data_IF_931522700698
#
_entry.id   IF_931522700698
#
_cell.length_a   1.000
_cell.length_b   1.000
_cell.length_c   1.000
_cell.angle_alpha   90.00
_cell.angle_beta   90.00
_cell.angle_gamma   90.00
#
_symmetry.space_group_name_H-M   'P 1'
#
loop_
_entity.id
_entity.type
_entity.pdbx_description
1 polymer ?
#
# COMPACT_ATOMS: atom_id res chain seq x y z
N UNK A 1 20.99 -5.19 18.51
CA UNK A 1 21.22 -3.90 17.07
C UNK A 1 22.46 -3.53 16.52
N UNK A 2 23.39 -3.29 17.50
CA UNK A 2 24.62 -2.86 16.96
C UNK A 2 25.97 -3.67 16.28
N UNK A 3 25.24 -4.81 15.71
CA UNK A 3 26.21 -6.15 15.43
C UNK A 3 26.23 -5.72 13.26
N UNK A 4 24.76 -5.09 12.93
CA UNK A 4 24.88 -4.90 11.73
C UNK A 4 25.73 -3.31 11.14
N UNK A 5 26.37 -3.64 9.74
CA UNK A 5 26.63 -2.54 9.23
C UNK A 5 26.33 -0.92 9.66
N UNK A 6 26.95 -0.27 9.82
CA UNK A 6 26.80 1.29 10.07
C UNK A 6 25.46 2.11 8.23
N UNK A 7 25.84 1.17 7.58
CA UNK A 7 25.16 1.58 6.64
C UNK A 7 23.60 1.03 6.47
N UNK A 8 23.89 -0.36 6.64
CA UNK A 8 22.34 -0.79 7.10
C UNK A 8 21.30 -0.21 8.04
N UNK A 9 21.89 0.29 8.90
CA UNK A 9 21.20 0.56 10.10
C UNK A 9 20.70 2.07 9.89
N UNK A 10 21.47 2.83 8.59
CA UNK A 10 21.55 4.41 8.30
C UNK A 10 20.09 3.83 7.50
N UNK A 11 20.28 3.16 6.06
CA UNK A 11 18.60 2.66 5.51
C UNK A 11 17.50 2.52 6.30
N UNK A 12 17.84 1.80 7.35
CA UNK A 12 16.52 1.60 8.14
C UNK A 12 16.44 0.19 7.78
N UNK A 13 15.90 -0.68 9.05
CA UNK A 13 15.34 -2.05 9.42
C UNK A 13 13.98 -2.00 9.25
N UNK A 14 13.33 -2.59 8.21
CA UNK A 14 11.51 -2.51 8.10
C UNK A 14 11.42 -4.08 8.52
N UNK A 15 10.49 -4.27 9.83
CA UNK A 15 10.33 -5.53 10.42
C UNK A 15 8.85 -5.59 9.73
N UNK A 16 8.40 -6.54 8.58
CA UNK A 16 6.41 -6.43 8.74
C UNK A 16 6.14 -7.86 8.87
N UNK A 17 4.70 -8.15 8.70
CA UNK A 17 4.07 -9.26 8.89
C UNK A 17 2.93 -8.64 7.85
N UNK A 18 3.22 -9.97 6.66
CA UNK A 18 2.23 -9.59 5.40
C UNK A 18 2.46 -10.31 4.75
N UNK A 19 0.97 -10.92 4.09
CA UNK A 19 1.14 -11.73 3.14
C UNK A 19 1.59 -11.69 1.69
N UNK A 20 2.86 -12.48 1.04
CA UNK A 20 3.59 -12.36 0.04
C UNK A 20 2.64 -11.87 -1.01
N UNK A 21 1.36 -12.25 -1.75
CA UNK A 21 0.17 -11.84 -2.96
C UNK A 21 -0.26 -10.69 -2.50
N UNK A 22 -0.28 -9.90 -3.53
CA UNK A 22 -0.72 -8.08 -3.69
C UNK A 22 -1.89 -8.09 -3.21
N UNK A 23 -3.03 -7.50 -2.45
CA UNK A 23 -4.26 -7.34 -2.35
C UNK A 23 -4.46 -6.46 -3.67
N UNK A 24 -3.93 -5.27 -3.52
CA UNK A 24 -4.37 -4.17 -4.61
C UNK A 24 -3.30 -3.32 -5.20
N UNK A 25 -3.10 -3.06 -6.27
CA UNK A 25 -2.09 -2.32 -6.84
C UNK A 25 -2.71 -1.06 -7.51
N UNK A 26 -2.40 -0.15 -6.72
CA UNK A 26 -3.04 1.55 -7.46
C UNK A 26 -1.92 2.01 -8.22
N UNK A 27 -1.91 2.59 -9.42
CA UNK A 27 -0.92 2.57 -10.29
C UNK A 27 -1.47 4.58 -10.05
N UNK A 28 -0.46 5.56 -10.66
CA UNK A 28 -0.83 6.74 -10.52
C UNK A 28 -0.03 6.78 -12.50
N UNK A 29 -0.27 8.02 -13.24
CA UNK A 29 0.22 8.46 -14.30
C UNK A 29 -0.11 9.83 -15.01
N UNK A 30 0.77 10.19 -15.81
CA UNK A 30 0.70 11.25 -16.36
C UNK A 30 0.00 11.08 -17.45
N UNK A 31 -1.55 11.50 -18.33
CA UNK A 31 -2.05 11.55 -19.40
C UNK A 31 -1.50 12.41 -20.15
N UNK A 32 -0.88 13.88 -19.85
CA UNK A 32 -0.06 14.53 -20.62
C UNK A 32 1.15 14.55 -21.36
N UNK A 33 1.48 13.17 -21.28
CA UNK A 33 2.93 12.60 -21.16
C UNK A 33 4.50 13.63 -20.93
N UNK A 34 3.56 14.87 -19.92
CA UNK A 34 4.44 15.62 -19.62
C UNK A 34 5.69 15.76 -19.22
N UNK A 35 5.32 14.84 -17.70
CA UNK A 35 6.26 14.44 -16.50
C UNK A 35 6.52 13.28 -16.84
N UNK A 36 7.93 12.51 -16.33
CA UNK A 36 8.97 11.52 -16.04
C UNK A 36 8.20 10.38 -15.44
N UNK A 37 8.75 9.38 -15.45
CA UNK A 37 8.43 8.11 -14.56
C UNK A 37 8.86 8.48 -13.20
N UNK A 38 10.02 9.36 -12.83
CA UNK A 38 10.46 9.72 -11.92
C UNK A 38 9.77 10.79 -10.78
N UNK A 39 9.13 11.77 -11.35
CA UNK A 39 8.21 12.55 -11.14
C UNK A 39 6.81 11.67 -10.55
N UNK A 40 6.38 11.26 -11.36
CA UNK A 40 5.06 10.68 -11.04
C UNK A 40 5.27 9.63 -9.92
N UNK A 41 6.43 8.87 -10.02
CA UNK A 41 6.74 8.25 -8.61
C UNK A 41 7.17 8.96 -7.35
N UNK A 42 7.88 10.22 -7.06
CA UNK A 42 7.80 11.02 -6.08
C UNK A 42 6.22 11.14 -5.82
N UNK A 43 5.63 11.46 -6.79
CA UNK A 43 4.35 12.73 -6.14
C UNK A 43 3.58 11.09 -5.72
N UNK A 44 4.28 9.70 -6.13
CA UNK A 44 3.29 8.69 -5.86
C UNK A 44 3.67 8.39 -3.97
N UNK A 45 4.73 8.34 -3.85
CA UNK A 45 5.67 8.00 -2.82
C UNK A 45 4.98 9.23 -1.36
N UNK A 46 5.69 10.32 -1.81
CA UNK A 46 5.12 11.73 -0.85
C UNK A 46 3.62 12.07 -0.48
N UNK A 47 2.49 11.37 -1.41
CA UNK A 47 1.54 11.59 -1.26
C UNK A 47 0.52 10.80 -0.36
N UNK A 48 0.71 9.41 -1.43
CA UNK A 48 0.26 7.73 -1.20
C UNK A 48 0.41 7.40 -0.09
N UNK A 49 2.02 7.32 -0.29
CA UNK A 49 2.78 5.59 0.22
C UNK A 49 2.29 5.31 1.82
N UNK A 50 2.55 6.97 2.37
CA UNK A 50 2.47 6.90 4.06
C UNK A 50 0.77 6.92 4.66
N UNK A 51 -0.30 7.43 3.89
CA UNK A 51 -1.62 7.29 4.52
C UNK A 51 -1.73 5.96 4.29
N UNK A 52 -1.21 5.03 2.76
CA UNK A 52 -1.82 4.02 2.75
C UNK A 52 -1.18 2.90 3.86
N UNK A 53 0.04 3.18 3.82
CA UNK A 53 0.50 2.48 4.87
C UNK A 53 0.09 1.73 6.16
N UNK A 54 -0.67 3.04 6.98
CA UNK A 54 -1.40 3.04 7.82
C UNK A 54 -3.02 3.51 7.55
N UNK A 55 -3.40 2.52 6.89
CA UNK A 55 -4.96 1.83 6.26
C UNK A 55 -5.03 0.92 7.45
N UNK A 56 -6.00 0.61 7.92
CA UNK A 56 -6.38 -0.53 8.55
C UNK A 56 -6.05 -1.76 8.07
N UNK A 57 -5.44 -2.98 8.05
CA UNK A 57 -6.01 -3.93 6.92
C UNK A 57 -4.46 -3.86 6.31
N UNK A 58 -3.52 -3.55 5.96
CA UNK A 58 -2.50 -2.96 5.24
C UNK A 58 -1.52 -3.54 5.98
N UNK A 59 -0.71 -4.24 5.49
CA UNK A 59 0.28 -5.03 6.34
C UNK A 59 1.88 -4.67 5.78
N UNK A 60 1.76 -4.39 4.23
CA UNK A 60 2.77 -3.81 3.87
C UNK A 60 2.86 -3.22 2.23
N UNK A 61 3.47 -1.89 1.77
CA UNK A 61 3.30 -1.03 0.65
C UNK A 61 4.83 -1.11 0.11
N UNK A 62 4.59 -1.93 -1.51
CA UNK A 62 5.85 -2.05 -1.86
C UNK A 62 5.55 -0.79 -2.78
N UNK A 63 6.26 0.06 -3.62
CA UNK A 63 6.39 1.05 -4.37
C UNK A 63 7.11 0.48 -5.98
N UNK A 64 6.61 0.65 -6.96
CA UNK A 64 6.91 0.25 -8.44
C UNK A 64 8.08 1.84 -8.80
N UNK A 65 8.45 2.22 -8.39
CA UNK A 65 9.09 3.24 -8.39
C UNK A 65 10.07 4.03 -7.25
N UNK A 66 10.25 5.13 -7.28
CA UNK A 66 11.50 5.73 -6.37
C UNK A 66 11.17 7.29 -6.00
N UNK A 67 11.04 7.45 -4.78
CA UNK A 67 11.09 9.30 -4.69
C UNK A 67 12.63 10.07 -5.03
N UNK A 68 12.50 11.25 -5.15
CA UNK A 68 13.28 12.24 -5.19
C UNK A 68 15.00 11.90 -4.21
N UNK A 69 15.48 11.90 -4.83
CA UNK A 69 16.83 11.80 -4.24
C UNK A 69 17.81 13.23 -5.14
N UNK A 70 18.58 13.75 -3.91
CA UNK A 70 19.64 14.60 -4.46
C UNK A 70 20.57 14.18 -5.28
N UNK A 71 20.87 13.89 -6.21
CA UNK A 71 22.10 13.23 -7.13
C UNK A 71 23.04 14.38 -7.33
N UNK A 72 24.30 13.65 -6.84
CA UNK A 72 25.75 14.27 -7.04
C UNK A 72 26.61 13.35 -7.65
N UNK A 73 26.36 13.88 -9.11
CA UNK A 73 26.86 12.49 -10.27
C UNK A 73 28.64 13.19 -10.11
N UNK A 74 29.44 12.59 -9.84
CA UNK A 74 30.56 12.75 -9.88
C UNK A 74 31.67 12.56 -10.91
N UNK A 75 32.53 13.43 -11.85
CA UNK A 75 33.33 13.13 -12.89
C UNK A 75 34.71 12.82 -12.28
N UNK A 76 35.16 12.11 -12.40
CA UNK A 76 36.39 10.99 -11.83
C UNK A 76 37.81 12.34 -12.37
N UNK A 77 37.92 12.49 -13.77
CA UNK A 77 38.79 13.27 -14.31
C UNK A 77 38.96 14.71 -13.62
N UNK A 78 37.95 15.06 -13.50
CA UNK A 78 37.60 16.59 -12.47
C UNK A 78 38.01 16.36 -11.29
N UNK A 79 37.55 15.66 -10.89
CA UNK A 79 38.31 15.08 -9.35
C UNK A 79 39.73 15.12 -9.34
N UNK A 80 40.06 14.28 -9.70
CA UNK A 80 41.27 14.29 -9.81
C UNK A 80 42.41 15.62 -10.41
N UNK A 81 42.09 16.30 -10.94
CA UNK A 81 42.43 17.96 -11.77
C UNK A 81 42.89 18.22 -10.39
N UNK A 82 41.70 18.82 -9.47
CA UNK A 82 41.68 19.34 -8.09
C UNK A 82 42.40 18.45 -6.78
N UNK A 83 42.64 17.18 -7.48
CA UNK A 83 43.15 16.01 -6.12
C UNK A 83 42.21 15.79 -5.35
N UNK A 84 41.00 15.68 -5.68
CA UNK A 84 40.54 15.62 -4.24
C UNK A 84 39.71 14.24 -4.85
N UNK A 85 39.20 13.74 -3.81
CA UNK A 85 38.16 11.74 -4.10
C UNK A 85 36.78 11.93 -3.24
N UNK A 86 36.00 10.65 -4.08
CA UNK A 86 35.18 10.92 -2.98
C UNK A 86 34.80 11.07 -2.06
N UNK A 87 35.51 10.88 -1.32
CA UNK A 87 35.11 10.78 0.43
C UNK A 87 35.15 12.21 0.94
N UNK A 88 36.04 13.28 0.30
CA UNK A 88 36.32 14.46 0.27
C UNK A 88 34.87 15.26 0.20
N UNK A 89 34.01 14.79 -1.06
CA UNK A 89 32.85 15.56 -1.74
C UNK A 89 31.46 14.99 -0.48
N UNK A 90 32.11 13.73 0.01
CA UNK A 90 30.80 13.00 0.98
C UNK A 90 31.10 14.28 2.40
N UNK A 91 32.44 14.37 2.92
CA UNK A 91 33.16 15.45 3.81
C UNK A 91 31.95 16.33 4.07
N UNK A 92 32.43 16.99 2.36
CA UNK A 92 31.89 18.60 2.49
C UNK A 92 30.38 18.58 2.41
N UNK A 93 29.87 17.27 1.89
CA UNK A 93 27.91 17.51 2.10
C UNK A 93 27.73 17.24 3.21
N UNK A 94 28.11 16.46 4.28
CA UNK A 94 27.97 16.61 5.46
C UNK A 94 28.21 16.97 6.65
N UNK A 95 29.18 18.15 6.00
CA UNK A 95 29.36 19.75 6.84
C UNK A 95 28.81 20.77 6.99
N UNK A 96 28.19 20.76 5.75
CA UNK A 96 27.38 21.99 4.95
C UNK A 96 26.25 21.24 4.69
N UNK A 97 25.63 20.59 4.82
CA UNK A 97 24.28 20.28 4.67
C UNK A 97 23.88 19.54 5.62
N UNK A 98 23.92 20.37 6.82
CA UNK A 98 23.61 20.04 8.21
C UNK A 98 22.48 20.82 9.30
N UNK A 99 21.74 20.95 9.95
CA UNK A 99 21.00 21.19 10.76
C UNK A 99 21.29 22.00 11.97
N UNK A 100 21.78 22.78 12.48
CA UNK A 100 22.15 23.45 13.19
C UNK A 100 21.02 23.89 14.37
N UNK A 101 20.99 23.42 15.61
CA UNK A 101 20.56 24.05 16.53
C UNK A 101 21.36 25.36 17.47
N UNK A 102 20.95 26.33 16.77
CA UNK A 102 21.34 27.41 17.68
C UNK A 102 20.84 28.18 18.53
N UNK A 103 19.72 27.69 19.46
CA UNK A 103 19.10 27.74 20.52
C UNK A 103 18.42 28.67 20.58
N UNK A 104 18.61 30.04 21.55
CA UNK A 104 17.12 30.78 21.80
C UNK A 104 18.15 32.03 22.21
N UNK A 105 17.98 33.03 21.82
CA UNK A 105 18.15 34.72 22.45
C UNK A 105 17.33 35.02 23.67
N UNK A 106 17.70 34.88 25.03
CA UNK A 106 16.73 35.15 26.22
C UNK A 106 16.35 33.54 26.54
N UNK A 107 17.06 32.60 26.40
CA UNK A 107 16.32 31.09 26.47
C UNK A 107 16.94 31.23 27.87
N UNK A 108 16.32 30.54 29.21
CA UNK A 108 16.81 30.56 30.60
C UNK A 108 18.10 29.45 30.58
N UNK A 109 19.08 29.84 31.88
CA UNK A 109 18.89 31.06 32.54
C UNK A 109 18.94 32.16 32.65
N UNK A 110 17.80 33.16 32.17
CA UNK A 110 18.25 34.62 31.72
C UNK A 110 17.74 35.73 33.03
N UNK A 111 17.90 37.06 32.75
CA UNK A 111 18.52 38.27 33.51
C UNK A 111 17.09 38.34 33.48
N UNK A 112 16.39 38.93 34.93
CA UNK A 112 15.20 39.64 35.17
C UNK A 112 14.65 40.76 34.16
N UNK A 113 15.44 41.22 33.36
CA UNK A 113 15.48 42.39 32.51
C UNK A 113 14.89 42.00 31.51
N UNK A 114 14.92 40.41 30.86
CA UNK A 114 15.14 40.39 29.00
C UNK A 114 13.76 40.24 29.20
N UNK A 115 13.43 40.99 27.86
CA UNK A 115 12.29 40.84 27.84
C UNK A 115 11.86 40.33 26.06
N UNK A 116 12.90 39.56 25.64
CA UNK A 116 13.25 39.26 24.07
C UNK A 116 13.37 37.90 24.44
N UNK A 117 12.26 37.00 23.87
CA UNK A 117 12.56 35.42 24.03
C UNK A 117 12.50 35.36 22.23
N UNK A 118 13.53 34.88 22.09
CA UNK A 118 13.76 34.24 20.22
C UNK A 118 14.69 33.24 19.42
N UNK A 119 13.66 32.44 19.60
CA UNK A 119 14.27 31.25 18.87
C UNK A 119 15.23 31.44 17.46
N UNK A 120 16.84 31.35 17.50
CA UNK A 120 17.84 30.86 16.48
C UNK A 120 17.89 29.76 15.61
N UNK A 121 17.53 30.65 14.51
CA UNK A 121 17.87 29.22 13.03
C UNK A 121 18.73 29.74 12.84
N UNK A 122 20.02 28.98 12.48
CA UNK A 122 21.03 29.05 11.69
C UNK A 122 20.64 27.96 10.29
N UNK A 123 21.99 27.61 10.21
CA UNK A 123 22.42 26.80 8.55
C UNK A 123 21.58 25.52 8.40
N UNK A 124 20.74 25.73 7.83
CA UNK A 124 19.23 24.20 7.56
C UNK A 124 19.62 23.77 6.75
N UNK A 125 19.16 22.43 6.66
CA UNK A 125 19.29 21.79 5.27
C UNK A 125 19.16 22.01 4.03
N UNK A 126 20.35 22.28 3.00
CA UNK A 126 20.17 22.27 1.80
C UNK A 126 18.90 21.84 0.82
N UNK A 127 17.70 22.50 -0.11
CA UNK A 127 16.91 21.73 -0.75
C UNK A 127 16.86 21.64 -1.97
N UNK A 128 17.45 22.63 -2.80
CA UNK A 128 17.48 23.03 -4.45
C UNK A 128 19.35 22.70 -4.95
N UNK A 129 18.94 21.88 -6.08
CA UNK A 129 19.99 21.43 -6.66
C UNK A 129 21.50 22.61 -6.66
N UNK A 130 20.74 23.74 -6.87
CA UNK A 130 21.66 24.77 -6.52
C UNK A 130 22.52 25.28 -5.61
N UNK A 131 22.31 25.14 -4.51
CA UNK A 131 22.51 24.87 -2.95
C UNK A 131 24.09 23.82 -3.19
N UNK A 132 23.69 22.62 -3.34
CA UNK A 132 24.17 21.58 -3.53
C UNK A 132 25.45 21.77 -4.77
N UNK A 133 24.99 22.08 -5.55
CA UNK A 133 26.36 22.82 -6.47
C UNK A 133 27.46 23.27 -6.16
N UNK A 134 27.12 24.81 -4.99
CA UNK A 134 27.41 25.69 -4.43
C UNK A 134 28.21 25.14 -3.44
N UNK A 135 28.18 23.66 -2.82
CA UNK A 135 29.11 23.16 -1.38
C UNK A 135 30.71 23.52 -1.68
N UNK A 136 31.45 24.00 -0.64
CA UNK A 136 32.74 24.50 -0.59
C UNK A 136 33.76 22.68 -0.64
N UNK A 137 34.33 22.59 -1.93
CA UNK A 137 35.24 21.04 -1.32
C UNK A 137 36.43 21.25 -1.12
N UNK A 138 36.73 21.98 -0.96
CA UNK A 138 38.59 22.72 -1.06
C UNK A 138 38.72 24.33 -1.62
N UNK A 139 39.44 25.26 -1.27
CA UNK A 139 40.30 26.50 -1.08
C UNK A 139 41.31 26.13 -1.43
N UNK A 140 41.70 26.64 -3.06
CA UNK A 140 43.23 26.82 -3.16
C UNK A 140 43.92 27.59 -2.32
N UNK A 141 45.56 27.49 -2.95
CA UNK A 141 46.62 28.55 -2.80
C UNK A 141 46.21 29.77 -2.93
N UNK A 142 45.88 29.86 -3.76
CA UNK A 142 44.99 31.14 -4.79
C UNK A 142 44.18 31.89 -4.33
N UNK A 143 43.73 31.21 -3.35
CA UNK A 143 41.97 31.94 -2.97
C UNK A 143 41.16 31.11 -3.67
N UNK A 144 41.09 30.47 -4.42
CA UNK A 144 39.88 30.06 -5.40
C UNK A 144 39.34 29.20 -4.77
N UNK A 145 37.93 28.30 -4.57
CA UNK A 145 37.42 27.71 -4.17
C UNK A 145 36.92 27.06 -4.99
N UNK A 146 37.25 25.84 -4.59
CA UNK A 146 36.47 24.05 -5.86
C UNK A 146 35.32 23.99 -5.04
N UNK A 147 34.62 24.17 -6.39
CA UNK A 147 32.93 23.90 -5.57
C UNK A 147 32.21 22.50 -6.28
N UNK A 148 31.10 22.01 -5.33
CA UNK A 148 30.30 20.36 -6.17
C UNK A 148 30.41 20.70 -7.81
N UNK A 149 30.20 21.71 -7.97
CA UNK A 149 29.57 22.20 -9.64
C UNK A 149 30.81 21.83 -10.51
N UNK A 150 32.30 22.33 -9.77
CA UNK A 150 34.01 22.42 -10.28
C UNK A 150 33.97 20.60 -10.85
N UNK A 151 33.84 19.65 -10.26
CA UNK A 151 33.76 17.96 -10.11
C UNK A 151 33.01 17.32 -10.45
N UNK A 152 31.59 18.23 -11.03
CA UNK A 152 30.68 17.02 -11.47
C UNK A 152 29.20 17.99 -11.58
N UNK A 153 27.87 17.37 -11.76
CA UNK A 153 26.56 18.06 -11.69
C UNK A 153 25.87 17.53 -10.35
N UNK A 154 24.80 18.49 -10.85
CA UNK A 154 23.80 18.26 -9.13
C UNK A 154 22.26 18.21 -10.08
N UNK A 155 21.64 17.30 -9.80
CA UNK A 155 20.22 17.19 -9.98
C UNK A 155 19.15 16.50 -9.10
N UNK A 156 17.91 16.86 -8.80
CA UNK A 156 16.81 16.19 -8.64
C UNK A 156 16.48 14.72 -9.38
N UNK A 157 17.37 13.90 -9.01
CA UNK A 157 16.90 12.39 -9.62
C UNK A 157 15.95 11.22 -9.06
N UNK A 158 16.49 10.11 -9.18
CA UNK A 158 15.18 9.19 -8.56
C UNK A 158 16.07 8.57 -7.67
N UNK A 159 15.83 8.18 -6.27
CA UNK A 159 16.90 7.83 -5.51
C UNK A 159 17.40 6.50 -5.59
N UNK A 160 16.46 5.28 -6.81
CA UNK A 160 16.66 4.54 -7.30
C UNK A 160 16.46 4.34 -9.16
N UNK A 161 17.24 3.93 -9.61
CA UNK A 161 16.69 4.10 -10.99
C UNK A 161 17.14 2.10 -12.09
N UNK A 162 16.42 1.41 -10.82
CA UNK A 162 16.11 0.17 -11.63
C UNK A 162 15.00 0.06 -11.87
N UNK A 163 13.95 0.30 -11.34
CA UNK A 163 12.76 0.50 -11.91
C UNK A 163 12.38 1.53 -12.78
N UNK A 164 11.71 0.97 -13.94
CA UNK A 164 10.67 2.35 -14.92
C UNK A 164 9.34 1.67 -15.02
N UNK A 165 8.14 2.31 -14.48
CA UNK A 165 7.29 2.09 -14.72
C UNK A 165 6.32 2.75 -15.69
N UNK A 166 5.43 2.01 -16.20
CA UNK A 166 4.39 3.28 -17.10
C UNK A 166 2.83 2.41 -17.06
N UNK A 167 1.59 3.26 -17.13
CA UNK A 167 0.77 2.67 -17.34
C UNK A 167 0.22 2.99 -18.64
N UNK A 168 -0.70 2.01 -19.41
CA UNK A 168 -0.98 2.72 -20.09
C UNK A 168 -0.33 3.13 -21.72
N UNK A 169 1.05 3.38 -21.15
CA UNK A 169 1.67 3.50 -21.94
C UNK A 169 2.21 4.85 -21.96
N UNK A 170 1.82 5.30 -20.83
CA UNK A 170 2.18 6.53 -19.92
C UNK A 170 3.23 6.65 -19.10
N UNK A 171 3.70 7.26 -18.78
CA UNK A 171 5.01 7.18 -17.55
C UNK A 171 4.02 7.59 -16.14
N UNK A 172 3.95 6.50 -15.77
CA UNK A 172 3.54 6.48 -14.50
C UNK A 172 4.43 5.00 -13.40
N UNK A 173 3.82 5.51 -12.04
CA UNK A 173 4.30 4.52 -10.56
C UNK A 173 2.60 3.64 -10.40
N UNK A 174 3.33 2.50 -9.40
CA UNK A 174 2.45 1.91 -8.61
C UNK A 174 2.81 2.00 -7.49
N UNK A 175 1.56 1.37 -6.41
CA UNK A 175 1.99 1.00 -4.94
C UNK A 175 0.92 -0.19 -5.22
N UNK A 176 2.16 -1.49 -4.63
CA UNK A 176 1.02 -2.42 -4.34
C UNK A 176 0.90 -2.76 -2.74
N UNK A 177 -0.07 -2.61 -2.29
CA UNK A 177 -0.81 -3.56 -0.98
C UNK A 177 -1.00 -4.67 -0.76
N UNK A 178 0.12 -4.49 0.37
CA UNK A 178 -0.24 -6.19 0.98
C UNK A 178 -1.01 -6.44 2.14
N UNK A 179 -1.38 -7.23 2.23
CA UNK A 179 -2.75 -7.55 3.44
C UNK A 179 -2.02 -7.95 4.66
N UNK A 180 -2.38 -7.08 5.66
CA UNK A 180 -1.82 -7.77 7.01
C UNK A 180 -2.40 -9.07 7.36
N UNK A 181 -1.67 -9.96 7.83
CA UNK A 181 -2.05 -11.33 8.26
C UNK A 181 -3.25 -11.74 9.36
N UNK A 182 -4.37 -12.08 9.04
CA UNK A 182 -5.75 -12.22 9.71
C UNK A 182 -6.73 -10.92 9.28
N UNK A 183 -6.38 -10.06 8.28
CA UNK A 183 -7.30 -8.91 7.95
C UNK A 183 -8.32 -9.05 6.51
N UNK A 184 -9.11 -8.80 6.55
CA UNK A 184 -10.49 -8.74 5.81
C UNK A 184 -9.82 -7.81 4.44
N UNK A 185 -9.74 -8.91 3.55
CA UNK A 185 -9.45 -8.62 2.18
C UNK A 185 -9.90 -7.56 1.71
N UNK A 186 -11.59 -7.74 1.60
CA UNK A 186 -12.26 -7.08 0.97
C UNK A 186 -12.49 -5.95 1.88
N UNK A 187 -12.82 -5.53 2.73
CA UNK A 187 -12.64 -4.30 4.04
C UNK A 187 -11.54 -3.39 3.86
N UNK A 188 -9.98 -3.98 3.50
CA UNK A 188 -8.98 -3.05 3.45
C UNK A 188 -9.25 -2.46 1.96
N UNK A 189 -9.59 -3.59 0.89
CA UNK A 189 -9.36 -3.11 -0.49
C UNK A 189 -10.07 -1.77 -0.55
N UNK A 190 -11.72 -1.65 0.11
CA UNK A 190 -12.67 -0.59 -0.20
C UNK A 190 -11.66 0.72 1.20
N UNK A 191 -11.26 0.81 1.85
CA UNK A 191 -10.98 1.59 3.04
C UNK A 191 -9.30 1.92 1.91
N UNK A 192 -8.50 1.29 1.42
CA UNK A 192 -7.62 1.45 0.24
C UNK A 192 -7.77 2.40 -0.65
N UNK A 193 -8.82 1.63 -1.44
CA UNK A 193 -9.82 2.80 -2.50
C UNK A 193 -10.17 3.98 -2.32
N UNK A 194 -10.53 4.42 -1.16
CA UNK A 194 -11.36 5.19 -0.25
C UNK A 194 -10.09 6.54 -0.36
N UNK A 195 -8.85 5.73 0.20
CA UNK A 195 -7.70 6.46 0.49
C UNK A 195 -7.27 6.98 -0.53
N UNK A 196 -6.71 6.12 -1.75
CA UNK A 196 -6.64 6.74 -2.69
C UNK A 196 -7.59 7.50 -3.89
N UNK A 197 -8.45 7.36 -3.44
CA UNK A 197 -9.80 8.90 -3.78
C UNK A 197 -9.76 9.72 -3.67
N UNK A 198 -9.61 9.78 -1.84
CA UNK A 198 -9.43 10.79 -1.41
C UNK A 198 -8.10 11.87 -1.66
N UNK A 199 -7.26 10.89 -1.67
CA UNK A 199 -5.81 11.92 -1.95
C UNK A 199 -5.83 12.34 -3.39
N UNK A 200 -6.71 11.44 -4.23
CA UNK A 200 -6.25 11.57 -5.24
C UNK A 200 -7.18 13.40 -6.17
N UNK A 201 -7.89 13.92 -5.42
CA UNK A 201 -8.72 15.14 -5.62
C UNK A 201 -7.91 16.40 -5.52
N UNK A 202 -6.51 15.81 -4.61
CA UNK A 202 -5.28 16.52 -4.26
C UNK A 202 -4.23 16.68 -5.80
N UNK A 203 -4.02 15.31 -6.86
CA UNK A 203 -3.47 15.85 -7.80
C UNK A 203 -3.18 16.94 -8.51
N UNK A 204 -2.08 17.24 -9.02
CA UNK A 204 -2.13 18.09 -10.12
C UNK A 204 -3.02 17.66 -11.44
N UNK A 205 -2.78 18.64 -11.99
CA UNK A 205 -3.83 18.48 -13.31
C UNK A 205 -3.18 17.32 -13.96
N UNK A 206 -3.65 16.73 -14.99
CA UNK A 206 -2.96 15.74 -16.00
C UNK A 206 -2.77 14.52 -15.12
N UNK A 207 -2.33 14.18 -13.65
CA UNK A 207 -2.31 12.93 -13.30
C UNK A 207 -3.63 12.39 -12.78
N UNK A 208 -3.67 11.23 -13.04
CA UNK A 208 -4.60 10.22 -13.13
C UNK A 208 -4.13 9.07 -12.56
N UNK A 209 -5.16 8.44 -11.71
CA UNK A 209 -5.13 6.96 -11.15
C UNK A 209 -5.58 5.81 -11.55
N UNK A 210 -5.19 4.47 -11.71
CA UNK A 210 -6.14 3.30 -11.72
C UNK A 210 -5.96 2.35 -10.99
N UNK A 211 -6.72 1.33 -10.66
CA UNK A 211 -6.26 0.05 -9.93
C UNK A 211 -5.96 -1.03 -11.36
N UNK A 212 -4.79 -0.92 -11.17
CA UNK A 212 -4.04 -2.15 -12.41
C UNK A 212 -4.49 -3.46 -11.97
N UNK A 213 -4.16 -3.78 -10.56
CA UNK A 213 -4.52 -5.23 -10.22
C UNK A 213 -5.25 -5.40 -8.95
N UNK A 214 -6.57 -6.05 -8.52
CA UNK A 214 -7.39 -5.64 -7.49
C UNK A 214 -7.82 -6.92 -7.42
N UNK A 215 -7.26 -8.21 -6.60
CA UNK A 215 -7.87 -9.32 -5.99
C UNK A 215 -9.43 -9.16 -5.64
N UNK A 216 -9.68 -8.48 -4.92
CA UNK A 216 -11.18 -8.42 -4.53
C UNK A 216 -12.31 -8.35 -5.27
N UNK A 217 -11.72 -7.90 -6.39
CA UNK A 217 -13.02 -8.54 -7.89
C UNK A 217 -13.12 -9.99 -8.38
N UNK A 218 -12.45 -11.05 -7.96
CA UNK A 218 -12.55 -12.16 -8.03
C UNK A 218 -12.86 -13.06 -6.69
N UNK A 219 -12.73 -12.51 -5.27
CA UNK A 219 -13.26 -13.03 -4.11
C UNK A 219 -14.63 -12.36 -4.18
N UNK A 220 -14.94 -11.40 -5.15
CA UNK A 220 -16.05 -10.94 -4.59
C UNK A 220 -17.45 -11.81 -5.64
N UNK A 221 -16.94 -11.92 -7.08
CA UNK A 221 -17.74 -12.58 -8.21
C UNK A 221 -17.93 -13.76 -7.46
N UNK A 222 -16.74 -14.75 -6.81
CA UNK A 222 -16.42 -15.46 -6.62
C UNK A 222 -17.44 -16.02 -5.41
N UNK A 223 -17.99 -15.19 -4.55
CA UNK A 223 -18.60 -15.47 -3.58
C UNK A 223 -20.51 -15.60 -4.31
N UNK A 224 -20.36 -14.28 -5.24
CA UNK A 224 -21.58 -13.97 -5.90
C UNK A 224 -22.17 -15.31 -6.07
N UNK A 225 -21.22 -16.04 -7.05
CA UNK A 225 -21.59 -17.56 -7.99
C UNK A 225 -21.73 -17.96 -7.36
N UNK A 226 -21.18 -18.41 -5.93
CA UNK A 226 -21.75 -19.61 -4.79
C UNK A 226 -22.92 -19.06 -4.24
N UNK A 227 -23.26 -18.11 -4.05
CA UNK A 227 -24.54 -18.00 -3.51
C UNK A 227 -25.61 -17.90 -4.67
N UNK A 228 -25.75 -17.83 -5.63
CA UNK A 228 -26.21 -17.88 -6.83
C UNK A 228 -26.57 -19.59 -7.49
N UNK A 229 -25.44 -20.40 -7.41
CA UNK A 229 -25.48 -21.71 -7.04
C UNK A 229 -26.27 -22.45 -6.21
N UNK A 230 -25.81 -22.19 -4.54
CA UNK A 230 -27.30 -22.36 -3.58
C UNK A 230 -28.69 -21.94 -3.50
N UNK A 231 -28.80 -21.11 -4.27
CA UNK A 231 -30.16 -20.33 -4.50
C UNK A 231 -30.84 -21.55 -5.23
N UNK A 232 -29.81 -21.17 -6.72
CA UNK A 232 -30.08 -22.23 -7.61
C UNK A 232 -30.52 -24.05 -7.21
N UNK A 233 -29.61 -24.28 -6.55
CA UNK A 233 -29.67 -25.60 -6.16
C UNK A 233 -30.90 -25.74 -5.13
N UNK A 234 -31.44 -24.47 -4.31
CA UNK A 234 -32.45 -25.30 -3.54
C UNK A 234 -33.64 -24.60 -4.33
N UNK A 235 -33.86 -23.81 -5.53
CA UNK A 235 -35.23 -24.21 -6.30
C UNK A 235 -35.20 -25.61 -6.96
N UNK A 236 -34.06 -25.89 -7.18
CA UNK A 236 -34.32 -27.06 -8.06
C UNK A 236 -34.66 -28.34 -7.17
N UNK A 237 -34.27 -28.11 -5.60
CA UNK A 237 -34.98 -29.12 -5.07
C UNK A 237 -35.96 -29.37 -4.41
N UNK A 238 -36.70 -28.14 -4.27
CA UNK A 238 -38.18 -27.64 -4.22
C UNK A 238 -38.84 -27.97 -5.32
N UNK A 239 -37.97 -28.06 -6.28
CA UNK A 239 -38.65 -28.53 -7.62
C UNK A 239 -39.11 -30.32 -7.62
N UNK A 240 -37.72 -30.77 -7.57
CA UNK A 240 -37.97 -32.03 -7.59
C UNK A 240 -39.01 -32.70 -6.17
N UNK A 241 -38.98 -32.25 -5.20
CA UNK A 241 -39.69 -32.43 -4.23
C UNK A 241 -41.51 -32.32 -4.68
N UNK A 242 -41.24 -30.95 -5.38
CA UNK A 242 -42.80 -31.23 -5.66
C UNK A 242 -42.99 -31.75 -6.41
N UNK A 243 -42.35 -32.39 -7.31
CA UNK A 243 -42.92 -33.19 -8.54
C UNK A 243 -42.48 -34.73 -7.70
N UNK A 244 -42.21 -35.42 -6.86
CA UNK A 244 -42.37 -36.59 -6.00
C UNK A 244 -43.20 -36.42 -5.18
N UNK A 245 -43.62 -35.46 -4.43
CA UNK A 245 -44.42 -35.27 -3.36
C UNK A 245 -45.84 -34.97 -4.07
N UNK A 246 -45.81 -33.86 -4.94
CA UNK A 246 -47.33 -33.74 -5.25
C UNK A 246 -48.28 -32.78 -4.67
N UNK A 247 -47.65 -32.47 -3.71
CA UNK A 247 -48.40 -31.69 -2.10
C UNK A 247 -47.73 -30.29 -1.99
N UNK A 248 -48.33 -29.25 -2.73
CA UNK A 248 -47.66 -27.93 -1.58
C UNK A 248 -47.24 -27.88 -0.34
N UNK A 249 -48.14 -28.39 0.15
CA UNK A 249 -47.99 -28.04 1.72
C UNK A 249 -46.85 -29.43 2.57
N UNK A 250 -46.33 -30.71 1.78
CA UNK A 250 -45.58 -31.35 2.12
C UNK A 250 -44.38 -31.13 1.19
N UNK A 251 -44.41 -29.87 0.17
CA UNK A 251 -43.18 -29.69 -0.21
C UNK A 251 -42.21 -28.74 0.68
N UNK A 252 -43.34 -27.67 1.41
CA UNK A 252 -43.04 -26.72 2.46
C UNK A 252 -42.20 -26.51 3.37
N UNK A 253 -42.19 -28.00 3.68
CA UNK A 253 -41.68 -28.68 4.96
C UNK A 253 -40.03 -28.36 4.98
N UNK A 254 -39.25 -28.95 3.62
CA UNK A 254 -37.62 -29.20 3.12
C UNK A 254 -37.69 -27.78 2.87
N UNK A 255 -38.85 -27.14 2.21
CA UNK A 255 -38.59 -25.70 1.74
C UNK A 255 -37.74 -24.56 2.96
N UNK A 256 -38.91 -24.91 3.91
CA UNK A 256 -38.02 -24.08 4.81
C UNK A 256 -37.01 -24.55 5.49
N UNK A 257 -37.00 -26.01 6.15
CA UNK A 257 -35.98 -26.57 6.47
C UNK A 257 -34.52 -26.45 6.28
N UNK A 258 -34.38 -26.02 4.64
CA UNK A 258 -33.20 -25.88 4.38
C UNK A 258 -32.80 -24.60 4.77
N UNK A 259 -33.22 -23.53 4.61
CA UNK A 259 -32.80 -21.96 5.09
C UNK A 259 -32.46 -21.61 6.72
N UNK A 260 -33.32 -22.50 7.34
CA UNK A 260 -32.98 -22.43 9.05
C UNK A 260 -31.71 -23.31 9.27
N UNK A 261 -31.44 -24.02 8.34
CA UNK A 261 -30.55 -25.39 8.76
C UNK A 261 -28.99 -24.20 8.15
N UNK A 262 -29.28 -23.55 7.06
CA UNK A 262 -28.44 -22.65 6.65
C UNK A 262 -27.45 -21.56 7.59
N UNK A 263 -28.93 -20.88 7.91
CA UNK A 263 -28.56 -19.89 9.02
C UNK A 263 -28.00 -20.47 10.07
N UNK A 264 -28.43 -21.45 10.68
CA UNK A 264 -28.14 -22.07 11.88
C UNK A 264 -26.73 -22.52 11.63
N UNK A 265 -26.00 -22.86 10.65
CA UNK A 265 -24.57 -23.06 10.25
C UNK A 265 -23.45 -21.84 10.80
N UNK A 266 -24.40 -20.50 9.72
CA UNK A 266 -23.25 -19.52 9.49
C UNK A 266 -23.55 -18.98 11.60
N UNK A 267 -24.14 -19.28 12.18
CA UNK A 267 -24.69 -19.01 13.25
C UNK A 267 -23.17 -19.77 14.56
N UNK A 268 -23.33 -21.13 14.10
CA UNK A 268 -21.81 -21.75 14.47
C UNK A 268 -20.87 -21.77 13.71
N UNK A 269 -20.56 -21.23 12.20
CA UNK A 269 -19.43 -20.55 12.04
C UNK A 269 -18.84 -19.46 12.93
N UNK A 270 -20.06 -18.58 13.02
CA UNK A 270 -19.98 -17.07 13.80
C UNK A 270 -19.05 -17.74 15.36
N UNK A 271 -19.66 -18.56 15.95
CA UNK A 271 -19.33 -19.24 17.22
C UNK A 271 -17.69 -19.67 17.15
N UNK A 272 -17.58 -20.70 15.95
CA UNK A 272 -16.44 -21.15 15.83
C UNK A 272 -15.48 -20.18 15.36
N UNK A 273 -15.63 -19.24 15.21
CA UNK A 273 -14.19 -18.23 14.19
C UNK A 273 -14.19 -18.26 12.80
N UNK A 274 -14.78 -19.30 12.14
CA UNK A 274 -15.11 -19.28 11.23
C UNK A 274 -15.35 -18.35 9.95
N UNK A 275 -14.89 -18.25 8.89
CA UNK A 275 -14.80 -17.10 8.06
C UNK A 275 -15.69 -17.54 6.57
N UNK A 276 -16.73 -16.79 5.50
CA UNK A 276 -16.93 -16.91 4.45
C UNK A 276 -16.15 -16.98 3.59
N UNK A 277 -15.79 -18.05 2.92
CA UNK A 277 -15.08 -18.32 1.62
C UNK A 277 -15.27 -19.54 0.97
N UNK A 278 -14.51 -19.52 0.23
CA UNK A 278 -14.60 -20.28 -1.32
C UNK A 278 -15.19 -22.35 -0.70
N UNK A 279 -13.91 -21.90 0.13
CA UNK A 279 -14.07 -23.33 1.00
C UNK A 279 -15.13 -24.03 1.97
N UNK A 280 -15.54 -22.78 2.68
CA UNK A 280 -16.92 -22.98 3.59
C UNK A 280 -18.42 -23.35 2.45
N UNK A 281 -18.00 -22.39 1.71
CA UNK A 281 -19.71 -22.46 1.02
C UNK A 281 -19.58 -23.70 0.28
N UNK A 282 -18.29 -24.03 -0.34
CA UNK A 282 -18.69 -25.28 -1.21
C UNK A 282 -19.04 -26.10 -0.57
N UNK A 283 -18.81 -26.35 1.17
CA UNK A 283 -18.87 -27.39 2.15
C UNK A 283 -20.88 -27.50 2.12
N UNK A 284 -21.06 -26.15 2.44
CA UNK A 284 -22.43 -25.56 2.59
C UNK A 284 -23.09 -26.20 1.08
N UNK A 285 -22.68 -26.45 -0.07
CA UNK A 285 -23.31 -26.63 -1.56
C UNK A 285 -23.52 -28.16 -1.29
N UNK A 286 -22.51 -28.61 -0.74
CA UNK A 286 -22.29 -30.58 -0.70
C UNK A 286 -23.45 -30.77 0.26
N UNK A 287 -23.15 -30.35 1.26
CA UNK A 287 -24.07 -30.30 2.66
C UNK A 287 -25.60 -30.30 2.53
N UNK A 288 -26.24 -29.42 1.69
CA UNK A 288 -27.86 -29.74 0.93
C UNK A 288 -28.47 -30.89 0.56
N UNK A 289 -27.43 -31.99 0.16
CA UNK A 289 -28.07 -33.02 -0.45
C UNK A 289 -28.28 -33.83 0.53
N UNK A 290 -27.36 -33.58 1.49
CA UNK A 290 -27.31 -34.36 2.75
C UNK A 290 -28.36 -33.56 3.78
N UNK A 291 -28.67 -32.68 3.84
CA UNK A 291 -29.95 -32.29 4.77
C UNK A 291 -31.16 -32.41 4.32
N UNK A 292 -31.79 -32.14 2.95
CA UNK A 292 -32.76 -32.30 2.19
C UNK A 292 -33.14 -33.71 2.18
N UNK A 293 -32.05 -35.07 2.22
CA UNK A 293 -32.60 -36.58 2.73
C UNK A 293 -33.52 -36.54 3.81
N UNK A 294 -32.80 -36.16 4.76
CA UNK A 294 -33.17 -36.29 6.07
C UNK A 294 -34.52 -35.17 6.41
N UNK A 295 -35.01 -34.31 5.43
CA UNK A 295 -36.58 -33.80 5.62
C UNK A 295 -37.27 -34.52 4.42
N UNK A 296 -37.05 -34.94 3.07
CA UNK A 296 -37.48 -36.16 2.22
C UNK A 296 -38.21 -37.24 3.23
N UNK A 297 -37.01 -38.09 3.98
CA UNK A 297 -37.81 -39.81 4.68
C UNK A 297 -38.21 -38.99 5.61
N UNK A 298 -38.22 -37.77 6.48
CA UNK A 298 -40.02 -37.16 7.45
C UNK A 298 -40.51 -37.38 6.85
N UNK A 299 -41.03 -36.80 5.73
CA UNK A 299 -41.96 -36.03 5.35
C UNK A 299 -42.75 -37.32 4.38
N UNK A 300 -42.26 -38.06 3.81
CA UNK A 300 -42.42 -39.32 3.09
C UNK A 300 -43.22 -40.40 3.74
N UNK A 301 -42.18 -40.45 5.11
CA UNK A 301 -42.77 -41.77 5.95
C UNK A 301 -44.25 -41.22 6.34
N UNK A 302 -44.23 -39.31 6.79
CA UNK A 302 -45.44 -39.27 6.99
C UNK A 302 -46.64 -39.30 6.22
N UNK A 303 -46.73 -39.05 5.32
CA UNK A 303 -47.62 -38.99 4.17
C UNK A 303 -47.57 -40.37 3.89
N UNK A 304 -46.67 -41.73 3.69
CA UNK A 304 -47.17 -42.91 3.35
C UNK A 304 -48.30 -43.35 4.40
N UNK A 305 -48.03 -42.99 5.85
CA UNK A 305 -49.21 -42.88 6.68
C UNK A 305 -50.40 -42.67 7.13
N UNK A 306 -50.51 -41.54 6.22
CA UNK A 306 -52.08 -40.89 5.59
C UNK A 306 -52.81 -41.70 4.58
#
# INVERSE_FOLDING_TARGET
>A
MPRLPAQVQQQGLIVRKSNPDFLLIAAVYDTTDRLTNRDVSDLLVSTLQDPLGRTKGVGDTNVFGSQYAMRIWLDPAKLNAVQLIPSDVITAVQAQNTEVAAGEIGGQPSATTQYLNAVVTAQSRLQTPEQFRNIILKTTPDGAAVRVSDVGWVELGAENYSALSRVNRHPGAGVAVLLAPGADALATAELVKAQVEQVAKNFPAGIEYSFVNDSTNFIKLSIEEVVKTLIEAVILVVIVMFVFLQSWRATLIPTIAVPVVLLGTFGVFYLAGFSINTLTLFGLVLAIGLLVDDAIVVVENVERLM
#
